data_IF_947993259964
#
_entry.id   IF_947993259964
#
_cell.length_a   1.000
_cell.length_b   1.000
_cell.length_c   1.000
_cell.angle_alpha   90.00
_cell.angle_beta   90.00
_cell.angle_gamma   90.00
#
_symmetry.space_group_name_H-M   'P 1'
#
loop_
_entity.id
_entity.type
_entity.pdbx_description
1 polymer ?
#
# COMPACT_ATOMS: atom_id res chain seq x y z
N UNK A 1 28.18 -56.81 26.32
CA UNK A 1 27.06 -55.84 24.82
C UNK A 1 26.46 -55.18 25.44
N UNK A 2 26.65 -54.06 25.30
CA UNK A 2 26.11 -52.54 25.97
C UNK A 2 25.93 -51.27 25.07
N UNK A 3 27.29 -50.64 24.48
CA UNK A 3 27.14 -49.80 23.33
C UNK A 3 26.17 -49.54 22.16
N UNK A 4 25.37 -50.14 21.93
CA UNK A 4 24.26 -49.68 20.96
C UNK A 4 23.06 -49.17 21.19
N UNK A 5 22.96 -49.51 22.42
CA UNK A 5 21.71 -49.29 22.98
C UNK A 5 21.83 -47.57 23.46
N UNK A 6 23.19 -47.26 24.57
CA UNK A 6 23.25 -45.93 24.56
C UNK A 6 23.41 -44.91 23.09
N UNK A 7 24.01 -45.54 22.25
CA UNK A 7 24.03 -44.86 20.97
C UNK A 7 22.37 -44.80 20.38
N UNK A 8 21.44 -45.63 20.52
CA UNK A 8 19.84 -45.63 19.63
C UNK A 8 19.73 -44.55 20.74
N UNK A 9 19.68 -44.74 22.11
CA UNK A 9 19.01 -43.73 22.94
C UNK A 9 19.55 -42.36 22.64
N UNK A 10 20.72 -41.59 22.86
CA UNK A 10 21.14 -40.19 22.25
C UNK A 10 20.52 -40.31 21.18
N UNK A 11 20.83 -40.90 19.74
CA UNK A 11 19.90 -40.55 18.44
C UNK A 11 18.38 -39.87 18.83
N UNK A 12 17.63 -41.04 19.58
CA UNK A 12 15.91 -40.76 19.73
C UNK A 12 16.11 -39.69 20.79
N UNK A 13 17.16 -38.67 21.12
CA UNK A 13 16.99 -37.68 22.14
C UNK A 13 17.40 -36.57 21.07
N UNK A 14 17.96 -36.67 20.13
CA UNK A 14 18.37 -35.56 19.24
C UNK A 14 17.39 -35.49 18.63
N UNK A 15 17.06 -35.98 17.94
CA UNK A 15 15.76 -37.04 16.99
C UNK A 15 14.60 -35.86 17.70
N UNK A 16 14.26 -36.03 18.89
CA UNK A 16 13.17 -35.23 19.45
C UNK A 16 13.16 -33.92 19.96
N UNK A 17 14.58 -33.79 20.58
CA UNK A 17 14.99 -32.38 20.29
C UNK A 17 15.03 -31.53 18.91
N UNK A 18 15.37 -31.86 17.69
CA UNK A 18 15.04 -31.62 16.87
C UNK A 18 13.89 -31.49 16.02
N UNK A 19 12.58 -31.99 16.87
CA UNK A 19 10.87 -32.13 16.39
C UNK A 19 10.95 -30.87 17.35
N UNK A 20 11.24 -30.87 18.54
CA UNK A 20 10.85 -29.58 19.20
C UNK A 20 11.13 -28.35 18.79
N UNK A 21 12.19 -28.50 18.43
CA UNK A 21 12.79 -27.11 17.95
C UNK A 21 12.08 -26.81 16.98
N UNK A 22 11.76 -27.76 16.15
CA UNK A 22 10.55 -27.24 14.47
C UNK A 22 9.37 -27.04 15.24
N UNK A 23 8.76 -27.31 16.08
CA UNK A 23 7.40 -27.26 16.77
C UNK A 23 7.45 -25.35 17.31
N UNK A 24 8.47 -25.24 18.37
CA UNK A 24 8.72 -24.05 18.45
C UNK A 24 8.99 -22.85 17.52
N UNK A 25 9.47 -22.91 16.30
CA UNK A 25 9.68 -22.41 15.55
C UNK A 25 8.65 -22.28 14.62
N UNK A 26 7.98 -23.18 14.18
CA UNK A 26 6.49 -23.08 14.21
C UNK A 26 5.61 -22.20 14.69
N UNK A 27 5.23 -22.25 16.14
CA UNK A 27 4.64 -21.56 16.81
C UNK A 27 4.92 -20.27 16.92
N UNK A 28 6.32 -19.80 17.01
CA UNK A 28 6.47 -18.30 16.68
C UNK A 28 6.57 -17.65 15.80
N UNK A 29 6.10 -18.47 14.24
CA UNK A 29 5.80 -18.28 12.48
C UNK A 29 4.20 -17.53 13.11
N UNK A 30 3.72 -18.66 13.66
CA UNK A 30 2.29 -18.60 13.79
C UNK A 30 1.99 -17.25 14.27
N UNK A 31 2.55 -17.33 16.06
CA UNK A 31 2.17 -16.08 16.40
C UNK A 31 2.68 -15.05 15.82
N UNK A 32 3.73 -14.74 15.14
CA UNK A 32 4.25 -13.43 14.19
C UNK A 32 3.24 -12.97 13.51
N UNK A 33 2.15 -13.81 12.64
CA UNK A 33 1.63 -13.74 12.01
C UNK A 33 0.18 -12.95 12.31
N UNK A 34 -0.12 -13.68 13.25
CA UNK A 34 -1.38 -13.20 14.55
C UNK A 34 -0.91 -11.87 15.14
N UNK A 35 0.12 -11.65 15.27
CA UNK A 35 0.12 -10.45 16.72
C UNK A 35 0.69 -9.35 15.63
N UNK A 36 1.55 -9.48 14.48
CA UNK A 36 2.09 -8.60 14.15
C UNK A 36 2.05 -8.50 12.49
N UNK A 37 1.73 -9.44 11.74
CA UNK A 37 1.87 -9.31 9.84
C UNK A 37 -0.23 -9.23 9.76
N UNK A 38 -0.87 -9.65 10.47
CA UNK A 38 -2.26 -9.69 10.27
C UNK A 38 -2.58 -7.86 10.54
N UNK A 39 -2.60 -7.74 11.65
CA UNK A 39 -2.91 -6.53 12.30
C UNK A 39 -2.73 -5.31 11.37
N UNK A 40 -1.51 -5.39 10.92
CA UNK A 40 -0.48 -4.48 10.30
C UNK A 40 -1.16 -4.35 9.01
N UNK A 41 -1.80 -5.18 8.24
CA UNK A 41 -2.37 -5.93 7.39
C UNK A 41 -3.72 -5.08 7.05
N UNK A 42 -4.46 -5.18 8.42
CA UNK A 42 -5.53 -4.84 8.11
C UNK A 42 -5.77 -3.00 8.83
N UNK A 43 -4.45 -2.56 9.72
CA UNK A 43 -4.37 -0.93 9.43
C UNK A 43 -4.25 -0.51 8.33
N UNK A 44 -3.67 -1.37 6.95
CA UNK A 44 -3.35 -0.82 6.12
C UNK A 44 -4.14 -0.74 5.56
N UNK A 45 -5.46 -1.59 5.08
CA UNK A 45 -6.03 -1.52 3.80
C UNK A 45 -7.10 0.00 4.42
N UNK A 46 -7.55 0.55 5.26
CA UNK A 46 -8.41 1.84 5.25
C UNK A 46 -7.39 2.59 4.42
N UNK A 47 -6.40 2.73 5.09
CA UNK A 47 -5.19 3.82 4.53
C UNK A 47 -4.87 3.92 3.03
N UNK A 48 -5.09 2.45 2.12
CA UNK A 48 -4.85 2.55 0.90
C UNK A 48 -6.26 2.91 0.58
N UNK A 49 -7.10 2.60 0.88
CA UNK A 49 -8.91 2.62 0.34
C UNK A 49 -8.79 4.30 0.51
N UNK A 50 -8.47 4.90 0.92
CA UNK A 50 -8.38 6.38 1.25
C UNK A 50 -7.58 6.93 0.24
N UNK A 51 -6.35 6.56 -0.30
CA UNK A 51 -5.40 7.02 -1.06
C UNK A 51 -6.11 7.00 -2.63
N UNK A 52 -6.71 5.46 -2.77
CA UNK A 52 -7.02 5.30 -4.35
C UNK A 52 -8.72 6.02 -4.70
N UNK A 53 -9.53 5.98 -3.15
CA UNK A 53 -10.63 7.21 -3.52
C UNK A 53 -10.19 8.61 -3.63
N UNK A 54 -9.22 8.89 -3.10
CA UNK A 54 -8.33 10.54 -3.56
C UNK A 54 -8.61 10.70 -4.95
N UNK A 55 -7.70 9.44 -5.96
CA UNK A 55 -7.43 9.83 -7.12
C UNK A 55 -8.62 8.91 -8.08
N UNK A 56 -9.98 8.69 -7.44
CA UNK A 56 -10.38 8.27 -8.40
C UNK A 56 -11.95 9.86 -8.48
N UNK A 57 -11.97 10.33 -6.93
CA UNK A 57 -12.63 11.50 -6.80
C UNK A 57 -12.21 12.37 -7.65
N UNK A 58 -10.58 12.73 -7.44
CA UNK A 58 -10.04 13.51 -8.20
C UNK A 58 -10.24 13.25 -10.38
N UNK A 59 -10.31 12.17 -10.59
CA UNK A 59 -10.83 12.04 -11.99
C UNK A 59 -12.16 11.98 -11.77
N UNK A 60 -13.01 11.86 -11.36
CA UNK A 60 -14.83 11.87 -11.71
C UNK A 60 -14.86 13.45 -12.03
N UNK A 61 -13.69 14.44 -11.00
CA UNK A 61 -14.15 15.89 -11.36
C UNK A 61 -13.91 16.40 -12.46
N UNK A 62 -12.45 16.45 -13.00
CA UNK A 62 -11.42 15.90 -14.30
C UNK A 62 -12.57 15.91 -15.26
N UNK A 63 -13.60 14.30 -14.99
CA UNK A 63 -13.87 14.07 -16.09
C UNK A 63 -15.21 14.90 -16.61
N UNK A 64 -15.92 15.22 -15.49
CA UNK A 64 -16.87 15.86 -15.28
C UNK A 64 -17.06 17.29 -15.97
N UNK A 65 -15.75 18.23 -15.74
CA UNK A 65 -15.37 18.88 -16.42
C UNK A 65 -15.36 18.96 -17.54
N UNK A 66 -14.69 18.30 -18.09
CA UNK A 66 -14.63 18.09 -19.53
C UNK A 66 -15.90 17.68 -20.12
N UNK A 67 -16.80 16.70 -19.88
CA UNK A 67 -18.02 16.91 -20.07
C UNK A 67 -18.98 18.13 -20.48
N UNK A 68 -18.64 18.73 -19.54
CA UNK A 68 -19.61 19.96 -19.30
C UNK A 68 -19.10 20.55 -20.66
N UNK A 69 -17.65 20.84 -20.63
CA UNK A 69 -17.37 21.92 -21.83
C UNK A 69 -17.61 21.39 -23.25
N UNK A 70 -17.65 20.09 -23.27
CA UNK A 70 -18.28 19.67 -24.39
C UNK A 70 -19.52 19.96 -24.96
N UNK A 71 -20.10 19.78 -24.00
CA UNK A 71 -21.98 19.78 -24.10
C UNK A 71 -21.79 21.42 -24.32
N UNK A 72 -21.56 22.47 -23.49
CA UNK A 72 -21.18 23.74 -23.70
C UNK A 72 -21.23 24.35 -24.99
N UNK A 73 -20.30 23.77 -25.68
CA UNK A 73 -19.66 23.85 -27.04
C UNK A 73 -20.86 23.36 -28.23
N UNK A 74 -20.99 21.91 -28.00
CA UNK A 74 -22.35 21.52 -28.57
C UNK A 74 -23.57 22.43 -28.75
N UNK A 75 -23.69 23.18 -27.72
CA UNK A 75 -25.17 23.77 -27.44
C UNK A 75 -25.34 25.72 -27.60
N UNK A 76 -24.21 25.82 -27.91
CA UNK A 76 -24.09 27.67 -28.62
C UNK A 76 -24.70 28.12 -28.88
N UNK A 77 -25.32 27.49 -29.65
CA UNK A 77 -26.55 27.77 -30.51
C UNK A 77 -28.15 27.74 -29.96
N UNK A 78 -28.13 27.23 -29.19
CA UNK A 78 -29.55 26.90 -28.00
C UNK A 78 -29.66 27.46 -26.98
N UNK A 79 -30.10 28.50 -26.59
CA UNK A 79 -30.24 29.00 -25.08
C UNK A 79 -30.92 28.09 -24.37
N UNK A 80 -30.68 27.32 -23.50
CA UNK A 80 -30.77 26.03 -22.96
C UNK A 80 -29.96 26.52 -21.49
N UNK A 81 -31.33 26.17 -20.58
CA UNK A 81 -31.09 26.16 -19.06
C UNK A 81 -30.00 24.85 -18.33
N UNK A 82 -29.07 24.85 -19.08
CA UNK A 82 -28.06 24.43 -18.62
C UNK A 82 -27.95 24.41 -17.13
N UNK A 83 -28.00 23.24 -16.52
CA UNK A 83 -28.13 23.41 -14.86
C UNK A 83 -26.21 23.21 -14.62
N UNK A 84 -26.12 24.48 -13.97
CA UNK A 84 -24.91 24.85 -13.58
C UNK A 84 -24.00 23.61 -12.70
N UNK A 85 -23.14 23.26 -13.18
CA UNK A 85 -22.84 22.13 -12.84
C UNK A 85 -21.96 22.90 -11.93
N UNK A 86 -21.87 22.36 -10.75
CA UNK A 86 -20.61 23.02 -9.89
C UNK A 86 -19.36 22.28 -9.96
N UNK A 87 -18.70 22.44 -11.07
CA UNK A 87 -17.26 22.21 -11.22
C UNK A 87 -16.42 23.08 -10.32
N UNK A 88 -16.30 22.80 -8.86
CA UNK A 88 -15.64 23.51 -7.92
C UNK A 88 -14.47 22.46 -7.77
N UNK A 89 -13.37 23.09 -8.40
CA UNK A 89 -11.95 22.36 -8.00
C UNK A 89 -11.59 23.00 -6.25
N UNK A 90 -11.64 24.08 -6.07
CA UNK A 90 -11.40 24.33 -4.64
C UNK A 90 -11.73 23.42 -4.10
N UNK A 91 -13.36 22.86 -4.10
CA UNK A 91 -13.96 22.17 -2.80
C UNK A 91 -13.03 20.63 -3.18
N UNK A 92 -12.96 19.92 -4.13
CA UNK A 92 -12.31 18.86 -4.09
C UNK A 92 -10.76 19.40 -3.70
N UNK A 93 -10.29 19.98 -4.37
CA UNK A 93 -8.74 20.06 -3.51
C UNK A 93 -9.26 20.32 -1.81
N UNK A 94 -9.71 20.73 -1.32
CA UNK A 94 -10.10 21.28 0.28
C UNK A 94 -10.55 19.53 0.77
N UNK A 95 -11.33 18.64 0.07
CA UNK A 95 -11.60 17.14 0.49
C UNK A 95 -10.37 16.40 0.62
N UNK A 96 -9.16 16.53 -0.71
CA UNK A 96 -7.58 15.74 -0.81
C UNK A 96 -7.20 16.21 0.23
N UNK A 97 -6.95 17.49 0.59
CA UNK A 97 -6.57 17.68 1.85
C UNK A 97 -6.40 17.67 3.10
N UNK A 98 -7.99 17.63 2.92
CA UNK A 98 -8.47 17.04 4.46
C UNK A 98 -8.57 15.70 4.74
N UNK A 99 -8.81 14.45 3.54
CA UNK A 99 -8.42 13.27 4.06
C UNK A 99 -6.70 13.31 4.07
N UNK A 100 -5.96 13.74 3.70
CA UNK A 100 -4.47 13.86 3.82
C UNK A 100 -4.32 13.79 5.06
N UNK A 101 -4.68 15.06 5.41
CA UNK A 101 -4.68 15.36 7.32
C UNK A 101 -5.03 14.04 7.93
N UNK A 102 -6.16 13.79 7.49
CA UNK A 102 -6.71 12.69 8.47
C UNK A 102 -6.08 11.23 8.56
N UNK A 103 -5.54 10.93 7.30
CA UNK A 103 -4.37 9.87 7.12
C UNK A 103 -2.87 10.07 7.70
N UNK A 104 -2.56 11.31 8.00
CA UNK A 104 -1.18 11.29 7.81
C UNK A 104 -0.80 10.50 9.13
N UNK A 105 -1.87 10.57 10.53
CA UNK A 105 -1.66 9.53 11.81
C UNK A 105 -1.25 8.22 11.21
N UNK A 106 -2.37 7.61 10.94
CA UNK A 106 -2.49 6.34 9.99
C UNK A 106 -1.04 5.42 9.65
N UNK A 107 -0.96 6.39 8.28
CA UNK A 107 -0.19 6.55 7.54
C UNK A 107 1.61 6.41 8.17
N UNK A 108 1.74 7.18 9.59
CA UNK A 108 2.91 7.07 10.00
C UNK A 108 3.21 5.52 11.02
N UNK A 109 1.96 5.52 11.68
CA UNK A 109 2.14 4.69 12.07
C UNK A 109 2.35 3.38 11.62
N UNK A 110 1.80 3.14 10.31
CA UNK A 110 2.45 1.84 9.48
C UNK A 110 3.32 1.61 9.28
N UNK A 111 3.51 3.07 8.75
CA UNK A 111 5.68 3.06 8.47
C UNK A 111 5.87 2.75 9.46
N UNK A 112 6.00 2.95 10.70
CA UNK A 112 6.83 2.72 12.25
C UNK A 112 6.45 1.38 12.05
N UNK A 113 5.52 0.58 12.54
CA UNK A 113 5.47 -0.55 12.10
C UNK A 113 6.36 -1.69 11.82
N UNK A 114 5.88 -1.40 9.95
CA UNK A 114 6.89 -1.67 8.62
C UNK A 114 8.45 -1.41 8.76
N UNK A 115 8.60 -0.43 9.53
CA UNK A 115 10.51 -0.13 9.30
C UNK A 115 10.93 -1.11 10.77
N UNK A 116 10.16 -1.15 11.95
CA UNK A 116 10.23 -1.90 12.72
C UNK A 116 10.10 -3.47 12.61
N UNK A 117 9.35 -3.91 12.31
CA UNK A 117 9.35 -4.94 11.30
C UNK A 117 10.56 -5.72 10.84
N UNK A 118 10.65 -5.11 9.84
CA UNK A 118 12.17 -5.07 8.63
C UNK A 118 13.18 -5.23 9.41
N UNK A 119 13.15 -4.42 10.58
CA UNK A 119 14.97 -4.09 11.72
C UNK A 119 14.88 -5.66 12.56
N UNK A 120 13.72 -6.03 13.05
CA UNK A 120 13.24 -6.64 14.23
C UNK A 120 13.27 -8.60 13.43
N UNK A 121 13.13 -8.68 12.16
CA UNK A 121 12.57 -9.97 11.71
C UNK A 121 14.04 -10.16 10.65
N UNK A 122 14.58 -11.24 11.10
CA UNK A 122 15.44 -11.76 9.72
C UNK A 122 14.66 -12.59 8.78
N UNK A 123 13.38 -13.06 8.84
CA UNK A 123 13.20 -13.91 7.55
C UNK A 123 12.44 -12.93 6.78
N UNK A 124 12.77 -13.74 5.28
CA UNK A 124 13.52 -12.95 4.22
C UNK A 124 11.31 -12.45 3.58
N UNK A 125 10.75 -13.60 3.60
CA UNK A 125 9.10 -13.52 3.12
C UNK A 125 8.37 -12.16 4.71
N UNK A 126 8.96 -12.30 5.52
CA UNK A 126 8.64 -11.37 6.65
C UNK A 126 8.64 -9.76 6.32
N UNK A 127 10.33 -10.40 6.02
CA UNK A 127 10.89 -8.25 5.66
C UNK A 127 10.42 -8.05 4.57
N UNK A 128 10.06 -8.98 3.34
CA UNK A 128 9.66 -8.62 1.63
C UNK A 128 8.20 -7.70 1.97
N UNK A 129 7.23 -8.48 3.05
CA UNK A 129 6.09 -7.65 3.28
C UNK A 129 5.71 -6.47 3.55
N UNK A 130 6.66 -5.93 4.42
CA UNK A 130 7.22 -5.21 5.22
C UNK A 130 7.63 -4.15 4.45
N UNK A 131 8.84 -4.56 3.74
CA UNK A 131 9.22 -3.38 2.24
C UNK A 131 7.98 -3.08 1.43
N UNK A 132 7.43 -4.16 0.92
CA UNK A 132 6.26 -3.63 0.19
C UNK A 132 5.28 -2.70 0.56
N UNK A 133 4.87 -2.19 2.06
CA UNK A 133 4.34 -1.44 2.34
C UNK A 133 5.17 -0.04 2.31
N UNK A 134 6.23 0.03 2.95
CA UNK A 134 7.09 0.86 2.69
C UNK A 134 7.35 1.54 1.36
N UNK A 135 7.85 0.47 0.47
CA UNK A 135 7.23 0.85 -0.77
C UNK A 135 6.06 1.28 -1.68
N UNK A 136 5.04 1.01 -1.21
CA UNK A 136 3.66 1.73 -1.09
C UNK A 136 3.70 2.86 -0.76
N UNK A 137 4.28 3.58 0.18
CA UNK A 137 3.77 4.82 0.47
C UNK A 137 5.12 5.83 0.10
N UNK A 138 6.45 5.29 -0.23
CA UNK A 138 7.36 6.31 -1.15
C UNK A 138 7.33 6.05 -2.48
N UNK A 139 5.90 6.25 -3.00
CA UNK A 139 5.65 6.54 -4.15
C UNK A 139 6.19 8.30 -4.48
N UNK A 140 7.33 8.39 -5.40
CA UNK A 140 7.93 9.06 -6.06
C UNK A 140 7.08 8.63 -7.32
N UNK A 141 6.12 9.71 -7.87
CA UNK A 141 5.13 9.38 -9.37
C UNK A 141 6.56 10.20 -10.70
N UNK A 142 7.25 9.98 -11.60
CA UNK A 142 8.30 10.17 -12.04
C UNK A 142 9.22 9.99 -11.84
N UNK A 143 10.20 9.30 -12.42
CA UNK A 143 11.72 9.69 -12.35
C UNK A 143 12.08 11.19 -12.66
N UNK A 144 11.65 11.90 -11.67
CA UNK A 144 12.64 13.27 -11.73
C UNK A 144 13.73 12.88 -10.44
N UNK A 145 14.89 13.34 -10.69
CA UNK A 145 15.90 13.39 -9.98
C UNK A 145 15.28 14.74 -8.85
N UNK A 146 15.68 14.28 -7.64
CA UNK A 146 15.45 14.95 -6.63
C UNK A 146 16.84 15.63 -6.78
N UNK A 147 16.42 16.82 -6.26
CA UNK A 147 17.43 18.09 -6.03
C UNK A 147 17.21 17.79 -4.56
N UNK A 148 18.59 17.89 -4.01
CA UNK A 148 19.01 17.50 -2.42
C UNK A 148 18.15 18.04 -1.52
N UNK A 149 17.34 18.79 -1.66
CA UNK A 149 16.32 19.65 -0.27
C UNK A 149 14.84 18.41 -0.02
N UNK A 150 15.14 16.68 -0.76
CA UNK A 150 13.93 16.30 -0.14
C UNK A 150 14.01 15.24 0.92
N UNK A 151 15.64 15.41 1.32
CA UNK A 151 16.22 14.88 2.54
C UNK A 151 15.32 14.90 3.84
N UNK A 152 15.16 16.14 3.90
CA UNK A 152 14.86 16.93 5.66
C UNK A 152 13.01 17.23 6.00
N UNK A 153 12.13 16.70 5.28
CA UNK A 153 11.21 16.08 5.27
C UNK A 153 11.09 14.73 5.33
N UNK A 154 10.19 14.04 6.35
CA UNK A 154 9.36 12.99 6.24
C UNK A 154 7.94 12.94 5.22
N UNK A 155 8.62 12.83 3.78
CA UNK A 155 7.50 13.57 3.03
C UNK A 155 6.69 12.75 2.43
N UNK A 156 5.76 12.80 3.05
CA UNK A 156 4.27 12.65 2.81
C UNK A 156 4.42 11.75 1.06
N UNK A 157 3.84 10.91 0.90
CA UNK A 157 3.58 10.49 -0.61
C UNK A 157 3.43 11.18 -1.70
N UNK A 158 4.60 11.38 -2.13
CA UNK A 158 4.94 12.38 -3.43
C UNK A 158 4.07 12.31 -4.24
N UNK A 159 3.29 11.32 -4.55
CA UNK A 159 1.31 11.63 -5.04
C UNK A 159 1.03 12.23 -4.59
N UNK A 160 0.67 12.17 -3.75
CA UNK A 160 -0.64 13.24 -2.83
C UNK A 160 0.39 14.83 -3.10
N UNK A 161 0.81 14.76 -2.84
CA UNK A 161 1.78 16.37 -2.78
C UNK A 161 1.73 16.54 -4.13
N UNK A 162 1.97 15.92 -5.11
CA UNK A 162 1.77 16.54 -6.96
C UNK A 162 0.26 16.83 -7.19
N UNK A 163 -0.79 15.51 -6.60
CA UNK A 163 -1.93 15.99 -7.39
C UNK A 163 -2.26 16.74 -6.91
N UNK A 164 -1.77 17.49 -5.54
CA UNK A 164 -2.47 19.02 -4.82
C UNK A 164 -1.91 20.19 -5.82
N UNK A 165 -0.73 19.72 -5.93
CA UNK A 165 0.30 21.56 -6.92
C UNK A 165 -0.16 21.17 -8.44
N UNK A 166 -0.61 20.27 -8.82
CA UNK A 166 -1.15 19.72 -10.37
C UNK A 166 -2.84 20.97 -10.15
N UNK A 167 -3.44 20.51 -9.35
CA UNK A 167 -4.68 21.33 -8.82
C UNK A 167 -4.66 22.58 -8.75
N UNK A 168 -3.88 23.12 -7.72
CA UNK A 168 -3.00 24.05 -7.44
C UNK A 168 -3.16 25.40 -9.01
N UNK A 169 -2.01 24.17 -9.47
CA UNK A 169 -1.37 25.03 -11.08
C UNK A 169 -2.69 25.36 -12.39
N UNK A 170 -3.51 24.19 -12.43
CA UNK A 170 -4.48 24.39 -13.01
C UNK A 170 -5.48 25.42 -12.46
N UNK A 171 -6.50 25.77 -11.64
CA UNK A 171 -7.07 26.64 -10.97
C UNK A 171 -6.05 28.18 -11.49
N UNK A 172 -4.64 28.22 -11.23
CA UNK A 172 -3.99 29.59 -11.50
C UNK A 172 -3.82 29.43 -13.03
N UNK A 173 -4.21 28.59 -14.18
CA UNK A 173 -4.29 28.79 -15.39
C UNK A 173 -2.69 28.11 -15.51
N UNK A 174 -1.92 27.67 -15.22
CA UNK A 174 -0.02 27.57 -14.80
C UNK A 174 -0.04 25.84 -15.57
N UNK A 175 -1.05 25.23 -15.55
CA UNK A 175 -1.12 23.84 -16.03
C UNK A 175 -2.20 23.49 -16.78
N UNK A 176 -2.14 22.87 -17.88
CA UNK A 176 -3.29 21.95 -18.65
C UNK A 176 -3.85 21.56 -18.15
N UNK A 177 -5.40 21.01 -18.13
CA UNK A 177 -6.00 19.85 -17.13
C UNK A 177 -5.66 18.84 -18.08
N UNK A 178 -5.10 18.77 -19.02
CA UNK A 178 -4.72 17.40 -19.73
C UNK A 178 -3.78 16.69 -19.23
N UNK A 179 -2.52 17.61 -18.43
CA UNK A 179 -1.67 17.24 -17.63
C UNK A 179 -1.86 16.45 -16.07
N UNK A 180 -3.26 17.32 -15.59
CA UNK A 180 -3.72 16.77 -14.55
C UNK A 180 -4.25 15.25 -14.28
N UNK A 181 -5.08 15.25 -15.90
CA UNK A 181 -5.81 13.95 -16.05
C UNK A 181 -4.65 12.86 -16.36
N UNK A 182 -3.89 12.69 -17.08
CA UNK A 182 -2.77 12.06 -16.91
C UNK A 182 -1.81 11.81 -16.12
N UNK A 183 -1.54 13.07 -15.29
CA UNK A 183 -1.32 12.33 -13.82
C UNK A 183 -1.93 11.58 -12.56
N UNK A 184 -3.28 12.05 -12.91
CA UNK A 184 -4.41 11.04 -12.16
C UNK A 184 -4.53 9.62 -12.44
N UNK A 185 -4.78 9.18 -13.68
CA UNK A 185 -4.48 8.15 -14.23
C UNK A 185 -3.54 7.07 -13.69
N UNK A 186 -1.88 8.11 -14.37
CA UNK A 186 -0.80 6.85 -13.97
C UNK A 186 -1.11 7.01 -12.61
N UNK A 187 -1.25 7.74 -11.76
CA UNK A 187 -0.71 7.57 -10.32
C UNK A 187 -1.73 6.58 -9.62
N UNK A 188 -3.45 6.30 -10.23
CA UNK A 188 -4.31 5.89 -10.01
C UNK A 188 -3.95 4.42 -10.24
N UNK A 189 -3.21 3.76 -11.45
CA UNK A 189 -2.69 3.12 -11.90
C UNK A 189 -1.18 2.18 -11.00
N UNK A 190 -0.37 2.99 -10.21
CA UNK A 190 0.61 3.08 -10.18
C UNK A 190 0.05 2.66 -8.53
N UNK A 191 -0.84 3.07 -8.29
CA UNK A 191 -1.08 2.76 -6.82
C UNK A 191 -2.05 1.17 -6.59
N UNK A 192 -2.29 0.83 -7.71
CA UNK A 192 -3.59 -0.34 -7.47
C UNK A 192 -2.03 -1.11 -7.78
N UNK A 193 -1.57 -0.98 -8.87
CA UNK A 193 -0.21 -2.00 -8.90
C UNK A 193 0.80 -2.51 -7.73
N UNK A 194 0.85 -0.59 -7.01
CA UNK A 194 1.63 -1.47 -5.60
C UNK A 194 1.05 -2.08 -4.36
N UNK A 195 -0.58 -1.89 -4.77
CA UNK A 195 -1.66 -2.70 -3.36
C UNK A 195 -1.60 -4.08 -3.90
N UNK A 196 -1.66 -4.47 -5.18
CA UNK A 196 -1.49 -5.97 -5.24
C UNK A 196 -0.01 -6.61 -5.11
N UNK A 197 1.15 -5.69 -5.31
CA UNK A 197 2.30 -6.13 -4.59
C UNK A 197 2.21 -6.20 -3.20
N UNK A 198 1.51 -5.59 -2.15
CA UNK A 198 1.45 -6.06 -1.03
C UNK A 198 0.43 -6.98 -0.78
N UNK A 199 -0.37 -7.14 -1.21
CA UNK A 199 -1.53 -8.00 -1.00
C UNK A 199 -0.53 -9.69 -1.27
N UNK A 200 -0.04 -9.45 -2.83
CA UNK A 200 1.23 -10.83 -2.79
C UNK A 200 1.38 -11.51 -1.61
N UNK A 201 2.18 -10.64 -1.27
CA UNK A 201 3.36 -10.24 -0.30
C UNK A 201 2.69 -10.76 1.14
N UNK A 202 1.66 -10.27 1.71
CA UNK A 202 0.72 -10.73 2.83
C UNK A 202 0.18 -12.09 2.46
N UNK A 203 -0.09 -12.31 1.42
CA UNK A 203 -0.35 -13.56 1.10
C UNK A 203 0.60 -14.75 1.12
N UNK A 204 1.94 -14.60 0.31
CA UNK A 204 2.77 -15.21 0.74
C UNK A 204 3.38 -14.99 2.39
N UNK A 205 3.02 -14.39 3.13
CA UNK A 205 3.48 -14.42 4.78
C UNK A 205 2.57 -15.43 4.84
N UNK A 206 1.32 -15.16 4.75
CA UNK A 206 0.08 -15.64 5.65
C UNK A 206 0.35 -17.14 4.96
N UNK A 207 0.59 -17.36 4.08
CA UNK A 207 1.08 -19.01 3.71
C UNK A 207 2.06 -19.63 4.42
N UNK A 208 3.06 -18.67 4.29
CA UNK A 208 4.54 -19.19 5.01
C UNK A 208 4.19 -19.34 6.49
N UNK A 209 3.67 -18.48 7.20
CA UNK A 209 3.66 -18.59 8.71
C UNK A 209 2.32 -19.36 9.25
N UNK A 210 1.49 -19.85 8.48
CA UNK A 210 0.08 -20.89 8.81
C UNK A 210 -0.02 -22.11 8.10
N UNK A 211 0.96 -22.37 6.78
CA UNK A 211 0.57 -23.56 6.36
C UNK A 211 1.38 -24.64 7.33
N UNK A 212 0.54 -25.85 7.42
CA UNK A 212 0.81 -26.92 7.87
C UNK A 212 1.72 -27.21 7.58
N UNK A 213 2.82 -28.45 7.74
CA UNK A 213 3.30 -29.22 6.89
C UNK A 213 2.57 -30.42 6.30
N UNK A 214 2.33 -30.41 4.63
CA UNK A 214 2.03 -31.84 4.97
C UNK A 214 1.86 -32.92 5.41
N UNK A 215 1.25 -33.33 6.10
CA UNK A 215 1.03 -34.81 6.67
C UNK A 215 1.44 -35.67 5.31
N UNK A 216 2.56 -35.79 5.73
CA UNK A 216 2.88 -37.12 5.23
C UNK A 216 1.97 -38.08 5.03
N UNK A 217 0.94 -37.90 4.24
CA UNK A 217 -0.23 -38.96 3.54
C UNK A 217 0.23 -40.49 3.97
N UNK A 218 0.34 -41.11 5.08
CA UNK A 218 0.93 -42.75 5.23
C UNK A 218 -0.13 -43.22 4.05
N UNK A 219 -0.03 -43.30 3.15
CA UNK A 219 -0.65 -44.03 2.23
C UNK A 219 -0.74 -45.46 3.08
N UNK A 220 -1.88 -45.43 3.45
CA UNK A 220 -1.87 -47.24 3.89
C UNK A 220 -1.93 -48.13 2.56
#
# INVERSE_FOLDING_TARGET
MEPFSLLLDTFIELANRIVNLEKIKREDKQQVFREIIDPLFIQLQPVVFNYLNIFSKAEEDVIEKQNYRILKDQTKDRKSNAKKTNHDYPRTLGEIQTLRKEMLLARSTVKAMARQIRQLYKDEIITEFAERILIFFDVSVCGIALDEFSILLDTDSYSQLKLVRLFEKVMDGQADEFELKEFISEAHDLLERKWVKVVNSYAAAKIHCLSAPNSIKQRK
#
